data_IF_896257471481
#
_entry.id   IF_896257471481
#
_cell.length_a   1.000
_cell.length_b   1.000
_cell.length_c   1.000
_cell.angle_alpha   90.00
_cell.angle_beta   90.00
_cell.angle_gamma   90.00
#
_symmetry.space_group_name_H-M   'P 1'
#
loop_
_entity.id
_entity.type
_entity.pdbx_description
1 polymer ?
#
# COMPACT_ATOMS: atom_id res chain seq x y z
N UNK A 1 -29.00 12.63 -12.46
CA UNK A 1 -27.91 11.62 -12.37
C UNK A 1 -27.44 10.89 -12.92
N UNK A 2 -28.00 9.80 -13.58
CA UNK A 2 -27.90 9.00 -14.49
C UNK A 2 -27.54 9.91 -15.69
N UNK A 3 -28.28 10.91 -16.26
CA UNK A 3 -27.89 11.25 -17.24
C UNK A 3 -26.67 11.29 -17.31
N UNK A 4 -26.25 11.87 -16.30
CA UNK A 4 -24.53 12.39 -15.94
C UNK A 4 -23.65 10.90 -16.49
N UNK A 5 -24.60 9.87 -15.95
CA UNK A 5 -23.47 8.60 -15.97
C UNK A 5 -22.82 8.60 -17.66
N UNK A 6 -23.66 9.14 -18.65
CA UNK A 6 -22.98 8.97 -19.79
C UNK A 6 -21.79 10.00 -19.75
N UNK A 7 -22.17 11.07 -19.58
CA UNK A 7 -21.35 12.08 -19.33
C UNK A 7 -19.93 11.66 -18.38
N UNK A 8 -20.62 11.50 -17.52
CA UNK A 8 -19.49 11.01 -16.16
C UNK A 8 -18.63 9.86 -16.72
N UNK A 9 -18.83 8.90 -17.74
CA UNK A 9 -18.13 8.03 -18.20
C UNK A 9 -16.63 8.29 -18.51
N UNK A 10 -16.54 9.28 -19.20
CA UNK A 10 -15.13 10.00 -19.19
C UNK A 10 -14.78 10.73 -17.86
N UNK A 11 -15.67 11.16 -17.25
CA UNK A 11 -14.93 11.75 -15.73
C UNK A 11 -14.80 10.83 -14.93
N UNK A 12 -15.52 9.94 -14.74
CA UNK A 12 -15.47 8.77 -13.71
C UNK A 12 -13.61 8.24 -14.25
N UNK A 13 -13.19 8.03 -15.51
CA UNK A 13 -12.13 7.97 -15.70
C UNK A 13 -11.07 8.60 -15.08
N UNK A 14 -11.29 9.63 -15.40
CA UNK A 14 -10.35 10.74 -15.05
C UNK A 14 -10.41 11.17 -13.12
N UNK A 15 -11.63 10.90 -13.17
CA UNK A 15 -12.24 10.68 -11.59
C UNK A 15 -10.74 9.16 -11.17
N UNK A 16 -11.06 8.37 -11.52
CA UNK A 16 -10.37 7.05 -10.74
C UNK A 16 -9.26 7.37 -10.83
N UNK A 17 -8.28 7.98 -11.66
CA UNK A 17 -6.98 7.94 -12.28
C UNK A 17 -6.47 9.26 -10.80
N UNK A 18 -6.96 10.40 -10.93
CA UNK A 18 -7.17 11.22 -9.81
C UNK A 18 -7.41 10.64 -7.93
N UNK A 19 -8.18 10.00 -7.78
CA UNK A 19 -8.17 9.32 -6.59
C UNK A 19 -7.64 8.42 -6.24
N UNK A 20 -6.94 7.52 -7.56
CA UNK A 20 -5.92 6.76 -7.24
C UNK A 20 -4.90 7.68 -6.68
N UNK A 21 -4.25 8.07 -7.73
CA UNK A 21 -2.98 8.80 -7.78
C UNK A 21 -3.03 9.57 -6.42
N UNK A 22 -4.23 10.39 -5.75
CA UNK A 22 -4.31 10.89 -4.55
C UNK A 22 -3.80 10.06 -3.18
N UNK A 23 -4.74 9.14 -3.33
CA UNK A 23 -4.80 7.89 -2.71
C UNK A 23 -3.66 7.44 -2.18
N UNK A 24 -3.02 6.69 -3.38
CA UNK A 24 -1.43 5.97 -3.42
C UNK A 24 -0.10 7.14 -2.68
N UNK A 25 -0.55 8.09 -3.06
CA UNK A 25 0.59 9.23 -3.25
C UNK A 25 0.80 10.11 -1.86
N UNK A 26 -0.16 10.78 -1.81
CA UNK A 26 -0.82 11.80 -0.38
C UNK A 26 -1.20 11.38 0.45
N UNK A 27 -1.64 10.01 0.42
CA UNK A 27 -2.73 9.88 1.42
C UNK A 27 -1.89 8.11 2.04
N UNK A 28 -1.10 7.77 1.13
CA UNK A 28 -0.36 6.75 1.49
C UNK A 28 -1.48 5.35 1.95
N UNK A 29 -2.09 5.18 0.85
CA UNK A 29 -2.91 4.03 1.51
C UNK A 29 -2.68 2.89 0.32
N UNK A 30 -2.89 1.78 0.27
CA UNK A 30 -2.64 0.63 -0.49
C UNK A 30 -3.83 0.45 -1.66
N UNK A 31 -3.88 -0.33 -2.55
CA UNK A 31 -4.41 -0.33 -3.61
C UNK A 31 -5.94 -0.94 -3.51
N UNK A 32 -5.70 -2.14 -2.23
CA UNK A 32 -6.96 -2.77 -2.10
C UNK A 32 -7.76 -1.83 -1.55
N UNK A 33 -7.14 -0.75 -1.24
CA UNK A 33 -8.37 0.08 -0.05
C UNK A 33 -9.00 0.49 -1.28
N UNK A 34 -7.72 1.68 -1.91
CA UNK A 34 -8.41 2.73 -3.00
C UNK A 34 -9.51 2.10 -4.29
N UNK A 35 -8.98 0.46 -4.34
CA UNK A 35 -9.99 -0.21 -5.06
C UNK A 35 -11.62 -0.07 -4.33
N UNK A 36 -11.83 -0.66 -3.19
CA UNK A 36 -12.49 -0.73 -2.34
C UNK A 36 -13.26 0.96 -2.66
N UNK A 37 -12.81 2.24 -2.30
CA UNK A 37 -13.34 2.81 -2.41
C UNK A 37 -13.69 3.41 -3.90
N UNK A 38 -13.49 3.13 -4.75
CA UNK A 38 -13.58 3.08 -5.86
C UNK A 38 -14.74 2.52 -6.50
N UNK A 39 -14.62 1.53 -5.96
CA UNK A 39 -16.07 0.24 -6.22
C UNK A 39 -17.42 0.93 -5.17
N UNK A 40 -16.85 1.74 -4.22
CA UNK A 40 -18.11 2.08 -3.16
C UNK A 40 -18.89 3.47 -4.25
N UNK A 41 -17.71 4.13 -5.17
CA UNK A 41 -18.16 5.04 -5.71
C UNK A 41 -19.27 4.93 -6.62
N UNK A 42 -19.22 3.75 -7.24
CA UNK A 42 -19.77 3.65 -8.24
C UNK A 42 -19.17 3.22 -9.40
N UNK A 43 -17.88 3.21 -9.00
CA UNK A 43 -16.91 3.47 -10.93
C UNK A 43 -17.27 1.93 -11.70
N UNK A 44 -17.14 2.05 -12.55
CA UNK A 44 -16.93 0.41 -13.07
C UNK A 44 -15.84 -0.16 -12.68
N UNK A 45 -16.47 -1.51 -12.69
CA UNK A 45 -15.04 -2.49 -13.01
C UNK A 45 -13.69 -2.56 -13.22
N UNK A 46 -14.40 -2.18 -14.99
CA UNK A 46 -13.41 -1.62 -15.54
C UNK A 46 -11.86 -0.64 -15.82
N UNK A 47 -13.22 0.33 -14.86
CA UNK A 47 -12.37 1.53 -15.31
C UNK A 47 -11.54 1.48 -13.51
N UNK A 48 -11.96 0.83 -12.78
CA UNK A 48 -10.99 0.30 -11.38
C UNK A 48 -10.20 -0.38 -12.01
N UNK A 49 -10.12 -1.38 -12.38
CA UNK A 49 -8.92 -2.66 -12.61
C UNK A 49 -8.10 -1.52 -13.93
N UNK A 50 -8.58 -0.65 -14.46
CA UNK A 50 -7.45 0.10 -15.49
C UNK A 50 -6.78 1.44 -14.47
N UNK A 51 -6.81 1.67 -13.49
CA UNK A 51 -7.28 2.95 -12.59
C UNK A 51 -5.52 1.96 -11.61
N UNK A 52 -6.23 0.45 -11.45
CA UNK A 52 -5.42 -0.40 -10.63
C UNK A 52 -3.40 -0.38 -11.59
N UNK A 53 -3.96 -0.69 -12.56
CA UNK A 53 -2.70 -1.28 -13.50
C UNK A 53 -2.41 -0.32 -13.91
N UNK A 54 -2.62 0.93 -13.76
CA UNK A 54 -1.68 2.12 -14.06
C UNK A 54 -0.74 2.82 -12.57
N UNK A 55 -1.45 1.71 -11.59
CA UNK A 55 -0.30 2.31 -10.10
C UNK A 55 1.00 2.48 -10.37
N UNK A 56 2.06 3.56 -10.40
CA UNK A 56 3.40 2.92 -10.27
C UNK A 56 3.77 2.00 -8.95
N UNK A 57 4.19 1.23 -8.87
CA UNK A 57 4.96 0.41 -7.55
C UNK A 57 5.26 0.64 -6.99
N UNK A 58 6.25 1.53 -7.41
CA UNK A 58 7.26 2.46 -6.63
C UNK A 58 6.60 4.00 -5.49
N UNK A 59 5.41 4.36 -6.47
CA UNK A 59 4.57 5.06 -5.63
C UNK A 59 4.22 4.27 -4.52
N UNK A 60 3.81 3.20 -4.87
CA UNK A 60 3.25 1.98 -3.53
C UNK A 60 4.30 2.33 -2.45
N UNK A 61 4.98 1.41 -2.93
CA UNK A 61 5.76 1.10 -1.98
C UNK A 61 6.85 2.31 -0.91
N UNK A 62 6.68 3.30 -1.97
CA UNK A 62 7.30 3.96 -1.06
C UNK A 62 6.60 5.18 0.08
N UNK A 63 5.19 5.18 0.04
CA UNK A 63 4.06 5.23 0.49
C UNK A 63 4.12 4.65 1.81
N UNK A 64 3.91 2.84 1.30
CA UNK A 64 4.10 1.99 2.76
C UNK A 64 5.20 2.23 3.13
N UNK A 65 6.04 2.11 2.66
CA UNK A 65 7.93 2.32 3.25
C UNK A 65 7.67 3.24 4.68
N UNK A 66 7.24 4.97 4.01
CA UNK A 66 7.06 5.66 5.39
C UNK A 66 6.61 5.65 6.08
N UNK A 67 5.05 4.97 6.27
CA UNK A 67 4.15 4.58 6.97
C UNK A 67 4.81 3.33 7.81
N UNK A 68 5.70 2.70 7.27
CA UNK A 68 5.86 1.48 8.28
C UNK A 68 7.46 2.03 8.93
N UNK A 69 8.19 3.13 8.27
CA UNK A 69 8.96 3.13 9.22
C UNK A 69 8.48 4.09 10.23
N UNK A 70 7.44 5.01 10.44
CA UNK A 70 6.74 5.64 11.41
C UNK A 70 6.59 4.44 12.12
N UNK A 71 5.30 2.98 12.01
CA UNK A 71 4.99 2.53 12.95
C UNK A 71 6.28 1.80 13.50
N UNK A 72 7.11 1.51 12.71
CA UNK A 72 8.43 0.67 13.09
C UNK A 72 8.97 1.28 14.52
N UNK A 73 9.14 2.49 14.13
CA UNK A 73 9.77 3.28 15.30
C UNK A 73 8.96 3.23 16.81
N UNK A 74 7.68 3.67 16.22
CA UNK A 74 6.28 3.47 17.67
C UNK A 74 6.11 1.92 18.06
N UNK A 75 6.80 1.75 17.66
CA UNK A 75 6.17 -0.20 17.86
C UNK A 75 7.48 -0.58 18.82
N UNK A 76 6.77 -1.21 20.20
CA UNK A 76 8.11 -1.93 20.79
C UNK A 76 8.47 -3.49 20.90
N UNK A 77 9.42 -3.88 21.31
CA UNK A 77 9.38 -5.15 21.32
C UNK A 77 10.54 -5.99 20.32
N UNK A 78 10.51 -7.24 20.20
CA UNK A 78 11.70 -7.62 19.56
C UNK A 78 11.38 -7.41 17.58
N UNK A 79 11.94 -7.86 16.64
CA UNK A 79 12.24 -7.62 15.96
C UNK A 79 10.80 -8.43 14.82
N UNK A 80 10.71 -9.91 15.22
CA UNK A 80 9.52 -10.72 15.46
C UNK A 80 7.99 -10.07 15.40
N UNK A 81 8.06 -9.26 16.51
CA UNK A 81 6.70 -8.63 17.11
C UNK A 81 6.68 -7.52 16.06
N UNK A 82 7.77 -6.62 16.06
CA UNK A 82 7.79 -5.63 14.93
C UNK A 82 7.41 -5.85 13.93
N UNK A 83 7.80 -6.43 13.43
CA UNK A 83 7.43 -7.37 11.96
C UNK A 83 5.82 -7.68 11.54
N UNK A 84 5.76 -7.82 12.74
CA UNK A 84 3.92 -8.88 12.53
C UNK A 84 2.93 -7.01 13.02
N UNK A 85 3.45 -6.49 13.81
CA UNK A 85 2.46 -5.25 14.26
C UNK A 85 2.47 -4.50 12.73
N UNK A 86 3.62 -4.22 12.13
CA UNK A 86 3.68 -3.21 11.17
C UNK A 86 3.08 -3.51 10.08
N UNK A 87 3.46 -4.97 9.55
CA UNK A 87 2.15 -5.74 8.71
C UNK A 87 0.90 -5.23 8.79
N UNK A 88 0.14 -5.75 10.14
CA UNK A 88 -1.16 -6.14 10.37
C UNK A 88 -1.97 -4.24 9.91
N UNK A 89 -0.72 -3.32 10.23
CA UNK A 89 -1.04 -1.99 9.87
C UNK A 89 -1.07 -1.78 8.82
N UNK A 90 -0.07 -2.28 7.79
CA UNK A 90 -0.20 -1.94 6.33
C UNK A 90 -1.32 -2.47 5.47
N UNK A 91 -1.42 -3.85 6.10
CA UNK A 91 -2.59 -4.38 5.30
C UNK A 91 -3.67 -3.59 5.30
N UNK A 92 -4.15 -3.51 6.94
CA UNK A 92 -5.39 -2.44 7.34
C UNK A 92 -5.28 -0.78 6.30
N UNK A 93 -4.31 -0.80 5.74
CA UNK A 93 -4.29 0.87 4.82
C UNK A 93 -4.16 -0.13 3.25
N UNK A 94 -4.58 -1.19 3.39
CA UNK A 94 -4.71 -1.54 2.05
C UNK A 94 -3.66 -2.05 1.21
N UNK A 95 -2.50 -2.16 1.52
CA UNK A 95 -1.16 -2.96 0.83
C UNK A 95 -1.43 -4.17 0.52
N UNK A 96 -0.89 -4.54 -0.27
CA UNK A 96 -0.50 -6.17 -1.07
C UNK A 96 0.21 -6.70 0.29
N UNK A 97 0.15 -8.24 0.13
CA UNK A 97 0.97 -8.88 0.63
C UNK A 97 2.34 -8.62 0.45
N UNK A 98 2.62 -8.63 -1.16
CA UNK A 98 3.91 -8.49 -1.89
C UNK A 98 4.43 -6.80 -1.47
N UNK A 99 3.92 -6.19 -1.54
CA UNK A 99 4.24 -4.70 -0.69
C UNK A 99 4.47 -4.69 0.46
N UNK A 100 4.07 -5.58 1.38
CA UNK A 100 4.24 -5.45 2.87
C UNK A 100 5.21 -6.29 3.04
N UNK A 101 5.35 -7.33 2.50
CA UNK A 101 6.69 -8.38 2.51
C UNK A 101 7.91 -7.42 1.95
N UNK A 102 8.15 -6.47 0.78
CA UNK A 102 9.07 -5.94 0.50
C UNK A 102 9.79 -4.90 1.50
N UNK A 103 8.55 -4.28 1.96
CA UNK A 103 8.86 -2.92 2.79
C UNK A 103 9.41 -3.59 4.11
N UNK A 104 8.92 -4.80 4.52
CA UNK A 104 9.33 -5.47 6.02
C UNK A 104 10.42 -6.23 5.81
N UNK A 105 11.16 -6.41 4.84
CA UNK A 105 12.32 -6.84 4.44
C UNK A 105 13.47 -5.51 4.34
N UNK A 106 13.11 -4.86 3.80
CA UNK A 106 13.95 -3.96 4.17
C UNK A 106 14.36 -3.03 5.20
N UNK A 107 13.32 -2.62 5.74
CA UNK A 107 12.84 -2.59 7.34
C UNK A 107 13.66 -3.24 8.08
N UNK A 108 13.64 -4.40 7.95
CA UNK A 108 14.33 -5.63 8.97
C UNK A 108 15.88 -5.64 8.78
N UNK A 109 16.22 -5.38 7.38
CA UNK A 109 17.74 -5.52 7.06
C UNK A 109 18.03 -4.27 7.64
N UNK A 110 17.75 -2.86 7.12
CA UNK A 110 18.44 -1.76 7.52
C UNK A 110 18.25 -1.75 9.40
N UNK A 111 17.26 -1.97 9.74
CA UNK A 111 17.59 -1.92 11.77
C UNK A 111 18.36 -3.77 12.18
N UNK A 112 19.04 -4.46 10.75
CA UNK A 112 19.58 -4.83 12.06
C UNK A 112 21.11 -5.30 11.01
N UNK A 113 21.05 -4.40 10.41
CA UNK A 113 22.58 -3.93 9.75
C UNK A 113 24.04 -3.96 10.91
N UNK A 114 23.07 -3.29 12.12
CA UNK A 114 24.37 -3.59 12.88
C UNK A 114 24.51 -5.00 13.61
N UNK A 115 23.68 -5.92 13.80
CA UNK A 115 23.79 -7.21 14.69
C UNK A 115 24.14 -7.93 13.49
N UNK A 116 23.93 -7.99 12.41
CA UNK A 116 23.66 -9.14 11.38
C UNK A 116 24.55 -10.00 11.75
N UNK A 117 24.06 -10.18 11.03
CA UNK A 117 24.03 -10.42 10.53
C UNK A 117 24.25 -11.90 10.43
N UNK A 118 23.13 -12.31 11.18
CA UNK A 118 23.03 -12.53 10.72
C UNK A 118 22.28 -13.75 10.51
N UNK A 119 21.78 -13.45 10.42
CA UNK A 119 21.30 -15.02 10.19
C UNK A 119 20.41 -14.67 9.63
N UNK A 120 20.33 -14.46 9.60
CA UNK A 120 19.79 -15.13 9.07
C UNK A 120 19.70 -15.18 8.60
N UNK A 121 19.44 -15.40 8.13
CA UNK A 121 18.64 -15.80 8.29
C UNK A 121 18.27 -16.42 8.10
N UNK A 122 18.53 -16.18 7.47
CA UNK A 122 18.13 -17.21 7.93
C UNK A 122 17.65 -17.49 8.05
N UNK A 123 17.21 -17.72 8.22
CA UNK A 123 16.48 -17.69 8.71
C UNK A 123 15.96 -17.97 8.12
N UNK A 124 15.57 -18.03 7.73
CA UNK A 124 14.50 -18.52 8.21
C UNK A 124 14.07 -18.12 7.64
N UNK A 125 13.84 -18.05 7.14
CA UNK A 125 12.68 -18.01 7.14
C UNK A 125 11.94 -18.23 6.50
#
# INVERSE_FOLDING_TARGET
MDKLASQNYLNDEEFAKMWTDSRIISQKKGRNLVRQELQQKGIRKELVKHAMDNINPEDEIAGAMKLAQTKWKQTSGETFEKKRKTAAFLMRRGYTGAVVTKVLSQLSSESSEDEFEILDDSFDY
#
